data_IF_026617423898
#
_entry.id   IF_026617423898
#
_cell.length_a   1.000
_cell.length_b   1.000
_cell.length_c   1.000
_cell.angle_alpha   90.00
_cell.angle_beta   90.00
_cell.angle_gamma   90.00
#
_symmetry.space_group_name_H-M   'P 1'
#
loop_
_entity.id
_entity.type
_entity.pdbx_description
1 polymer ?
#
# COMPACT_ATOMS: atom_id res chain seq x y z
N UNK A 1 -19.55 1.21 -7.10
CA UNK A 1 -19.44 0.12 -6.87
C UNK A 1 -19.31 -0.97 -7.59
N UNK A 2 -18.36 -1.82 -7.82
CA UNK A 2 -17.14 -2.76 -8.32
C UNK A 2 -17.67 -4.36 -8.67
N UNK A 3 -18.53 -4.59 -8.68
CA UNK A 3 -19.18 -5.79 -9.15
C UNK A 3 -18.81 -5.89 -10.55
N UNK A 4 -17.72 -6.75 -10.32
CA UNK A 4 -17.62 -7.76 -11.44
C UNK A 4 -16.21 -8.46 -11.47
N UNK A 5 -14.87 -7.82 -10.81
CA UNK A 5 -13.73 -8.22 -10.71
C UNK A 5 -12.92 -9.42 -10.20
N UNK A 6 -13.71 -9.80 -8.92
CA UNK A 6 -13.25 -10.99 -8.20
C UNK A 6 -13.48 -12.14 -8.88
N UNK A 7 -14.25 -12.33 -10.05
CA UNK A 7 -14.15 -13.94 -10.25
C UNK A 7 -13.32 -14.29 -11.46
N UNK A 8 -13.12 -13.39 -11.78
CA UNK A 8 -12.33 -13.44 -13.31
C UNK A 8 -10.74 -13.60 -13.05
N UNK A 9 -10.78 -12.61 -11.69
CA UNK A 9 -8.92 -12.10 -11.65
C UNK A 9 -8.46 -13.88 -10.61
N UNK A 10 -9.48 -14.23 -10.03
CA UNK A 10 -9.18 -15.16 -9.06
C UNK A 10 -8.24 -14.68 -7.56
N UNK A 11 -8.17 -13.07 -7.04
CA UNK A 11 -7.36 -12.75 -6.36
C UNK A 11 -8.58 -11.73 -6.20
N UNK A 12 -7.89 -11.04 -4.66
CA UNK A 12 -8.68 -9.64 -4.62
C UNK A 12 -7.95 -8.56 -4.27
N UNK A 13 -8.36 -7.66 -4.40
CA UNK A 13 -7.59 -5.97 -3.48
C UNK A 13 -7.62 -6.12 -2.40
N UNK A 14 -6.88 -5.61 -1.51
CA UNK A 14 -7.67 -4.69 -0.15
C UNK A 14 -6.26 -3.88 0.47
N UNK A 15 -6.64 -2.75 0.93
CA UNK A 15 -6.05 -1.82 1.51
C UNK A 15 -5.36 -2.63 2.88
N UNK A 16 -4.52 -2.62 3.68
CA UNK A 16 -4.27 -2.58 4.73
C UNK A 16 -3.20 -2.33 5.64
N UNK A 17 -2.62 -2.14 6.50
CA UNK A 17 -1.54 -1.46 7.70
C UNK A 17 -0.37 -1.92 6.98
N UNK A 18 0.84 -0.98 6.86
CA UNK A 18 1.58 -1.96 6.10
C UNK A 18 2.68 -2.44 7.22
N UNK A 19 2.44 -1.92 8.44
CA UNK A 19 2.82 -3.14 9.53
C UNK A 19 2.61 -4.72 9.46
N UNK A 20 1.31 -5.13 9.14
CA UNK A 20 0.58 -6.00 8.92
C UNK A 20 1.06 -6.95 7.93
N UNK A 21 1.40 -6.73 7.41
CA UNK A 21 2.58 -7.07 5.61
C UNK A 21 3.47 -7.29 5.38
N UNK A 22 4.34 -6.02 6.21
CA UNK A 22 5.74 -6.30 5.48
C UNK A 22 6.57 -6.98 5.86
N UNK A 23 6.12 -7.90 6.54
CA UNK A 23 7.02 -9.25 7.35
C UNK A 23 6.93 -10.64 5.86
N UNK A 24 5.39 -10.39 5.05
CA UNK A 24 4.95 -11.08 3.89
C UNK A 24 4.82 -12.29 4.71
N UNK A 25 4.36 -12.58 5.61
CA UNK A 25 4.25 -14.17 6.49
C UNK A 25 2.38 -14.19 6.26
N UNK A 26 1.71 -13.40 5.90
CA UNK A 26 -0.10 -13.13 5.59
C UNK A 26 -0.54 -14.20 4.14
N UNK A 27 -1.77 -13.88 3.98
CA UNK A 27 -2.42 -14.75 2.68
C UNK A 27 -1.92 -13.26 1.68
N UNK A 28 -2.32 -11.92 2.12
CA UNK A 28 -1.58 -10.76 1.47
C UNK A 28 -1.00 -10.76 1.18
N UNK A 29 0.03 -10.06 0.35
CA UNK A 29 0.96 -9.77 0.17
C UNK A 29 1.07 -7.88 -0.72
N UNK A 30 1.90 -7.05 -0.60
CA UNK A 30 1.87 -5.48 -1.42
C UNK A 30 1.75 -5.90 -2.61
N UNK A 31 1.37 -4.98 -3.36
CA UNK A 31 1.61 -5.38 -4.36
C UNK A 31 2.58 -4.18 -4.89
N UNK A 32 3.94 -4.49 -5.65
CA UNK A 32 4.72 -3.64 -5.64
C UNK A 32 5.41 -3.80 -7.25
N UNK A 33 6.15 -2.64 -7.66
CA UNK A 33 7.06 -2.83 -8.87
C UNK A 33 7.95 -2.22 -8.35
N UNK A 34 9.10 -3.68 -8.63
CA UNK A 34 10.52 -3.23 -8.05
C UNK A 34 10.53 -2.70 -6.37
N UNK A 35 11.01 -1.88 -6.03
CA UNK A 35 11.21 -1.88 -4.34
C UNK A 35 9.86 -0.62 -4.26
N UNK A 36 8.84 -0.40 -4.96
CA UNK A 36 7.74 0.57 -4.85
C UNK A 36 6.54 0.01 -4.45
N UNK A 37 5.71 0.32 -3.77
CA UNK A 37 4.15 -0.17 -2.80
C UNK A 37 3.62 1.31 -3.40
N UNK A 38 2.35 1.19 -3.77
CA UNK A 38 1.33 1.89 -3.64
C UNK A 38 0.37 2.34 -2.12
N UNK A 39 0.89 3.18 -1.74
CA UNK A 39 0.71 3.79 -0.33
C UNK A 39 -0.45 4.84 -0.41
N UNK A 40 -1.55 4.78 1.09
CA UNK A 40 -1.93 5.97 1.38
C UNK A 40 -1.53 6.61 2.74
N UNK A 41 -1.15 7.92 2.49
CA UNK A 41 -0.50 8.58 3.60
C UNK A 41 -1.47 9.58 4.20
N UNK A 42 -1.13 9.78 5.20
CA UNK A 42 -1.86 10.85 6.10
C UNK A 42 -0.75 11.69 6.67
N UNK A 43 -1.51 12.75 6.00
CA UNK A 43 -0.50 14.31 6.49
C UNK A 43 -1.13 14.57 7.82
N UNK A 44 -0.56 15.24 8.68
CA UNK A 44 -0.54 15.82 10.05
C UNK A 44 -1.58 16.51 10.13
N UNK A 45 -2.84 17.20 8.78
CA UNK A 45 -3.64 17.68 9.15
C UNK A 45 -4.68 16.88 8.33
N UNK A 46 -4.93 15.48 8.63
CA UNK A 46 -5.73 14.25 8.66
C UNK A 46 -6.54 14.55 6.85
N UNK A 47 -5.62 15.16 5.93
CA UNK A 47 -6.09 14.53 4.35
C UNK A 47 -4.96 13.51 4.04
N UNK A 48 -5.94 12.94 3.62
CA UNK A 48 -5.22 11.25 2.65
C UNK A 48 -4.61 11.68 1.13
N UNK A 49 -3.57 10.96 1.08
CA UNK A 49 -2.97 11.13 -0.46
C UNK A 49 -2.22 9.85 -0.82
N UNK A 50 -2.79 9.27 -1.67
CA UNK A 50 -2.43 8.29 -2.69
C UNK A 50 -1.03 8.64 -2.94
N UNK A 51 0.40 7.91 -2.81
CA UNK A 51 1.53 7.82 -3.12
C UNK A 51 2.24 6.36 -3.47
N UNK A 52 3.81 6.62 -3.34
CA UNK A 52 4.54 5.40 -2.58
C UNK A 52 5.07 5.09 -2.11
N UNK A 53 5.15 4.09 -1.47
CA UNK A 53 6.01 3.84 -0.51
C UNK A 53 7.54 3.44 -1.00
N UNK A 54 8.65 3.47 -0.68
CA UNK A 54 9.57 2.72 -1.08
C UNK A 54 10.02 1.83 -0.23
N UNK A 55 10.43 0.52 0.15
CA UNK A 55 11.08 -0.56 0.71
C UNK A 55 12.28 -0.23 1.38
N UNK A 56 12.87 0.04 0.51
CA UNK A 56 14.81 0.17 0.97
C UNK A 56 14.98 1.09 1.75
N UNK A 57 14.39 2.00 1.23
CA UNK A 57 14.71 3.46 1.80
C UNK A 57 13.53 3.73 3.56
N UNK A 58 12.76 2.83 3.42
CA UNK A 58 11.56 3.31 3.84
C UNK A 58 11.15 4.62 4.55
N UNK A 59 10.59 4.71 2.60
CA UNK A 59 10.01 6.71 2.91
C UNK A 59 8.56 6.11 1.70
N UNK A 60 7.77 7.03 2.13
CA UNK A 60 7.09 7.01 1.80
C UNK A 60 6.38 8.79 0.82
N UNK A 61 6.17 8.66 -0.28
CA UNK A 61 5.83 10.09 -0.78
C UNK A 61 4.86 10.49 -1.70
N UNK A 62 4.05 11.53 -1.22
CA UNK A 62 2.74 11.92 -2.46
C UNK A 62 3.58 13.26 -2.74
N UNK A 63 2.66 13.38 -4.13
CA UNK A 63 2.58 14.97 -4.30
C UNK A 63 1.43 15.70 -4.31
N UNK A 64 1.98 16.71 -3.20
CA UNK A 64 0.68 17.63 -2.65
C UNK A 64 1.22 19.25 -3.25
N UNK A 65 0.45 19.94 -3.19
CA UNK A 65 0.70 21.23 -3.02
C UNK A 65 1.73 21.66 -3.82
N UNK A 66 2.48 20.73 -5.28
CA UNK A 66 3.70 21.06 -5.85
C UNK A 66 4.71 20.95 -5.44
N UNK A 67 4.63 20.27 -3.95
CA UNK A 67 5.68 19.41 -3.31
C UNK A 67 5.26 17.89 -2.54
N UNK A 68 6.61 17.04 -2.52
CA UNK A 68 6.64 16.15 -1.96
C UNK A 68 6.58 15.92 -0.73
N UNK A 69 4.90 15.43 -0.06
CA UNK A 69 4.81 14.88 1.59
C UNK A 69 5.69 13.90 1.59
N UNK A 70 6.67 14.02 2.02
CA UNK A 70 7.48 12.80 2.58
C UNK A 70 7.57 12.57 4.00
N UNK A 71 7.61 11.45 4.26
CA UNK A 71 7.51 10.64 5.42
C UNK A 71 8.31 9.69 5.67
N UNK A 72 9.25 9.50 6.52
CA UNK A 72 10.49 8.39 6.77
C UNK A 72 10.10 7.60 8.45
N UNK A 73 10.74 6.41 8.44
CA UNK A 73 10.65 5.60 9.40
C UNK A 73 9.58 5.41 10.20
N UNK A 74 9.74 4.90 11.08
CA UNK A 74 8.15 4.09 12.05
C UNK A 74 7.01 4.32 11.44
N UNK A 75 6.98 5.78 11.37
CA UNK A 75 5.75 6.08 10.89
C UNK A 75 4.96 5.79 9.74
N UNK A 76 5.80 4.94 8.66
CA UNK A 76 4.97 4.22 7.13
C UNK A 76 4.35 3.54 8.05
N UNK A 77 4.38 2.39 8.78
CA UNK A 77 4.32 1.54 9.35
C UNK A 77 2.57 1.51 9.48
N UNK A 78 2.16 2.76 10.03
CA UNK A 78 0.77 3.10 10.05
C UNK A 78 -0.25 3.42 8.77
N UNK A 79 0.53 3.89 7.09
CA UNK A 79 0.05 3.51 6.69
C UNK A 79 -0.52 2.80 5.93
N UNK A 80 -1.61 2.64 4.65
CA UNK A 80 -2.16 1.49 4.17
C UNK A 80 -1.85 1.77 2.72
N UNK A 81 -1.60 0.71 2.55
CA UNK A 81 -0.54 0.06 1.31
C UNK A 81 -1.57 -1.34 0.46
N UNK A 82 -1.64 -1.11 -0.63
CA UNK A 82 -2.48 -1.98 -1.60
C UNK A 82 -1.96 -3.63 -1.91
N UNK A 83 -2.77 -4.90 -1.11
CA UNK A 83 -2.22 -5.88 -0.79
C UNK A 83 -3.10 -6.30 -2.39
N UNK A 84 -3.15 -7.47 -2.71
CA UNK A 84 -3.26 -8.74 -2.87
C UNK A 84 -2.97 -10.25 -2.37
N UNK A 85 -3.83 -10.72 -2.53
CA UNK A 85 -3.97 -12.42 -2.01
C UNK A 85 -3.23 -13.06 -3.21
N UNK A 86 -2.79 -14.09 -2.99
CA UNK A 86 -2.41 -15.24 -3.81
C UNK A 86 -3.80 -15.79 -4.57
N UNK A 87 -3.77 -16.32 -6.00
CA UNK A 87 -4.55 -17.45 -6.46
C UNK A 87 -4.98 -18.59 -5.87
N UNK A 88 -5.79 -19.05 -5.12
CA UNK A 88 -5.63 -21.02 -4.18
C UNK A 88 -6.31 -21.76 -5.83
N UNK A 89 -5.08 -22.43 -5.74
CA UNK A 89 -5.49 -23.09 -7.29
C UNK A 89 -6.07 -24.71 -5.99
N UNK A 90 -7.22 -24.84 -6.18
CA UNK A 90 -8.10 -25.80 -5.17
C UNK A 90 -7.63 -27.05 -5.86
#
# INVERSE_FOLDING_TARGET
>A
MHYGVHLQLGFEYKWLPYKSVRDGTGAFKPVHVGDCIPCVLKTSKGSELLGNLHTKMEKATAGYCGKDAAVTGPAVNEFEVLCRNGFKKS
#
